data_IF_498042723094
#
_entry.id   IF_498042723094
#
_cell.length_a   1.000
_cell.length_b   1.000
_cell.length_c   1.000
_cell.angle_alpha   90.00
_cell.angle_beta   90.00
_cell.angle_gamma   90.00
#
_symmetry.space_group_name_H-M   'P 1'
#
loop_
_entity.id
_entity.type
_entity.pdbx_description
1 polymer ?
#
# COMPACT_ATOMS: atom_id res chain seq x y z
N UNK A 1 11.21 8.46 12.18
CA UNK A 1 12.93 8.68 11.77
C UNK A 1 13.59 7.96 12.38
N UNK A 2 13.28 7.64 14.28
CA UNK A 2 14.68 7.27 14.71
C UNK A 2 14.74 5.52 14.73
N UNK A 3 14.04 5.00 14.00
CA UNK A 3 13.78 3.25 13.79
C UNK A 3 14.43 3.48 12.46
N UNK A 4 14.36 4.35 11.36
CA UNK A 4 15.47 4.19 10.20
C UNK A 4 16.78 4.19 10.60
N UNK A 5 17.41 5.07 11.42
CA UNK A 5 18.55 5.50 11.73
C UNK A 5 19.18 4.76 12.26
N UNK A 6 18.20 3.78 13.31
CA UNK A 6 18.95 2.79 13.83
C UNK A 6 19.36 1.32 13.00
N UNK A 7 19.04 1.57 12.35
CA UNK A 7 18.83 0.80 11.46
C UNK A 7 20.36 1.03 10.11
N UNK A 8 21.01 1.88 10.62
CA UNK A 8 22.61 2.34 9.35
C UNK A 8 21.79 3.45 8.49
N UNK A 9 20.34 3.60 8.37
CA UNK A 9 20.03 4.87 7.34
C UNK A 9 20.15 6.31 7.85
N UNK A 10 21.44 6.99 8.43
CA UNK A 10 21.68 7.98 9.06
C UNK A 10 21.59 8.61 8.24
N UNK A 11 21.75 8.38 6.51
CA UNK A 11 21.62 9.78 5.73
C UNK A 11 21.40 9.42 4.30
N UNK A 12 19.50 9.81 5.19
CA UNK A 12 18.83 9.86 4.23
C UNK A 12 17.83 10.63 3.01
N UNK A 13 18.85 11.37 2.89
CA UNK A 13 18.71 12.60 2.00
C UNK A 13 19.89 12.53 0.63
N UNK A 14 20.73 11.50 0.86
CA UNK A 14 21.45 11.17 -0.48
C UNK A 14 21.19 9.37 -1.00
N UNK A 15 20.24 9.09 -0.35
CA UNK A 15 19.15 7.49 -0.70
C UNK A 15 18.74 7.29 -2.02
N UNK A 16 18.43 6.80 -3.09
CA UNK A 16 18.01 6.54 -3.91
C UNK A 16 16.20 6.37 -3.31
N UNK A 17 15.60 6.94 -4.12
CA UNK A 17 14.01 6.68 -3.60
C UNK A 17 13.69 4.93 -3.32
N UNK A 18 14.87 4.24 -4.31
CA UNK A 18 14.32 2.42 -4.52
C UNK A 18 14.96 1.97 -3.02
N UNK A 19 16.33 2.97 -2.44
CA UNK A 19 16.98 2.21 -0.95
C UNK A 19 16.10 2.58 0.07
N UNK A 20 15.19 4.04 0.09
CA UNK A 20 14.19 4.18 1.06
C UNK A 20 13.40 3.61 1.05
N UNK A 21 12.47 2.91 0.07
CA UNK A 21 11.45 1.92 -0.42
C UNK A 21 12.42 0.33 0.56
N UNK A 22 13.49 0.27 0.06
CA UNK A 22 13.82 -1.20 0.73
C UNK A 22 13.92 -1.29 2.50
N UNK A 23 14.67 0.26 2.76
CA UNK A 23 14.62 0.41 4.35
C UNK A 23 13.50 0.52 5.16
N UNK A 24 11.95 1.45 4.36
CA UNK A 24 10.96 1.21 4.69
C UNK A 24 10.05 -0.08 4.93
N UNK A 25 10.30 -0.93 3.99
CA UNK A 25 10.02 -2.60 4.03
C UNK A 25 10.73 -3.77 4.94
N UNK A 26 11.96 -3.11 5.32
CA UNK A 26 12.91 -3.58 6.49
C UNK A 26 12.42 -3.23 7.58
N UNK A 27 11.63 -2.13 7.66
CA UNK A 27 11.46 -1.89 9.35
C UNK A 27 9.71 -2.37 9.51
N UNK A 28 9.06 -2.15 8.57
CA UNK A 28 7.76 -2.89 8.38
C UNK A 28 8.03 -4.80 8.40
N UNK A 29 8.75 -5.24 7.76
CA UNK A 29 9.07 -6.64 8.32
C UNK A 29 9.93 -7.14 8.96
N UNK A 30 9.96 -6.11 10.23
CA UNK A 30 11.12 -6.91 11.25
C UNK A 30 10.20 -8.21 11.70
N UNK A 31 10.58 -9.16 12.48
CA UNK A 31 10.89 -10.35 12.74
C UNK A 31 9.75 -11.25 13.50
N UNK A 32 8.77 -11.43 12.81
CA UNK A 32 7.68 -12.02 12.90
C UNK A 32 6.13 -11.17 12.60
N UNK A 33 6.58 -10.02 11.25
CA UNK A 33 5.93 -9.12 10.73
C UNK A 33 4.29 -10.42 9.71
N UNK A 34 3.29 -9.76 9.68
CA UNK A 34 2.59 -10.43 8.99
C UNK A 34 2.48 -9.97 7.39
N UNK A 35 3.34 -8.82 7.38
CA UNK A 35 2.99 -8.40 5.51
C UNK A 35 4.28 -9.44 4.74
N UNK A 36 3.54 -9.59 3.49
CA UNK A 36 4.54 -10.21 2.30
C UNK A 36 5.15 -9.38 2.08
N UNK A 37 6.47 -9.80 1.74
CA UNK A 37 7.39 -8.60 1.07
C UNK A 37 7.52 -8.16 -0.27
N UNK A 38 7.23 -8.97 -1.14
CA UNK A 38 7.24 -9.09 -2.53
C UNK A 38 5.75 -7.83 -2.56
N UNK A 39 4.57 -8.51 -2.32
CA UNK A 39 3.51 -7.11 -2.59
C UNK A 39 3.70 -5.88 -1.50
N UNK A 40 4.42 -5.96 -0.56
CA UNK A 40 5.11 -4.45 0.31
C UNK A 40 6.07 -3.68 -0.56
N UNK A 41 6.72 -4.07 -1.21
CA UNK A 41 7.89 -3.67 -1.82
C UNK A 41 7.17 -2.83 -3.43
N UNK A 42 6.65 -3.61 -4.08
CA UNK A 42 5.19 -3.30 -5.05
C UNK A 42 4.54 -1.77 -4.99
N UNK A 43 3.88 -2.18 -3.32
CA UNK A 43 2.89 -1.24 -2.95
C UNK A 43 3.85 0.21 -2.65
N UNK A 44 5.04 -0.24 -1.99
CA UNK A 44 6.47 1.08 -1.89
C UNK A 44 6.99 1.83 -2.88
N UNK A 45 6.43 1.15 -4.27
CA UNK A 45 7.10 1.73 -5.34
C UNK A 45 6.11 2.23 -5.97
N UNK A 46 5.03 2.03 -5.88
CA UNK A 46 3.75 2.79 -6.16
C UNK A 46 3.41 4.00 -5.74
N UNK A 47 3.93 4.15 -4.56
CA UNK A 47 3.77 5.39 -3.50
C UNK A 47 4.72 6.00 -3.76
N UNK A 48 6.23 5.59 -3.61
CA UNK A 48 6.79 6.95 -4.35
C UNK A 48 7.06 7.40 -5.58
N UNK A 49 6.39 6.77 -6.45
CA UNK A 49 6.04 6.98 -8.06
C UNK A 49 5.11 7.94 -7.99
N UNK A 50 4.02 7.82 -7.04
CA UNK A 50 2.47 8.77 -6.88
C UNK A 50 3.29 9.83 -5.97
N UNK A 51 4.53 9.76 -5.04
CA UNK A 51 5.22 11.23 -4.24
C UNK A 51 6.23 11.83 -5.67
N UNK A 52 6.73 11.19 -6.32
CA UNK A 52 7.78 11.57 -7.44
C UNK A 52 7.17 11.95 -8.39
N UNK A 53 6.05 11.81 -8.99
CA UNK A 53 5.40 11.59 -10.36
C UNK A 53 5.70 13.33 -10.50
N UNK A 54 6.09 13.83 -11.85
CA UNK A 54 5.58 14.78 -12.66
C UNK A 54 7.19 16.14 -11.73
N UNK A 55 7.72 15.68 -11.00
CA UNK A 55 8.40 16.80 -10.80
C UNK A 55 9.85 17.30 -11.88
N UNK A 56 9.60 18.16 -12.46
CA UNK A 56 10.59 18.75 -13.60
C UNK A 56 12.11 18.77 -13.20
N UNK A 57 11.88 19.23 -11.33
CA UNK A 57 13.19 19.91 -11.47
C UNK A 57 13.29 19.47 -9.89
N UNK A 58 14.77 19.51 -9.37
CA UNK A 58 14.88 18.74 -8.27
C UNK A 58 14.18 19.48 -6.85
N UNK A 59 13.92 21.26 -7.02
CA UNK A 59 13.40 21.67 -5.96
C UNK A 59 11.69 21.02 -5.64
N UNK A 60 10.99 20.69 -6.66
CA UNK A 60 9.94 20.19 -6.77
C UNK A 60 9.84 19.03 -6.00
N UNK A 61 10.91 17.85 -6.29
CA UNK A 61 10.91 16.82 -5.46
C UNK A 61 11.10 17.54 -3.92
N UNK A 62 11.89 17.79 -3.51
CA UNK A 62 12.19 18.36 -2.41
C UNK A 62 10.87 18.51 -1.52
N UNK A 63 10.25 19.79 -2.15
CA UNK A 63 9.10 19.81 -1.84
C UNK A 63 7.84 18.53 -1.49
N UNK A 64 7.73 17.89 -2.55
CA UNK A 64 7.15 16.99 -2.72
C UNK A 64 7.05 16.13 -1.23
N UNK A 65 8.79 15.47 -1.18
CA UNK A 65 9.01 14.75 -0.34
C UNK A 65 8.36 15.44 1.08
N UNK A 66 9.30 16.56 1.13
CA UNK A 66 8.78 17.46 2.36
C UNK A 66 6.90 17.01 2.67
N UNK A 67 6.37 17.83 1.90
CA UNK A 67 4.98 17.19 1.92
C UNK A 67 4.37 16.03 2.10
N UNK A 68 5.03 14.90 1.82
CA UNK A 68 4.64 13.58 2.32
C UNK A 68 5.23 13.23 2.99
N UNK A 69 6.85 13.60 4.02
CA UNK A 69 7.20 13.40 5.38
C UNK A 69 5.78 14.25 6.53
N UNK A 70 5.15 15.89 6.08
CA UNK A 70 4.44 16.30 6.70
C UNK A 70 2.81 15.51 6.95
N UNK A 71 2.31 14.76 6.21
CA UNK A 71 1.42 13.95 6.06
C UNK A 71 1.36 12.20 6.34
N UNK A 72 2.67 12.14 7.17
CA UNK A 72 2.63 10.49 7.04
C UNK A 72 1.24 10.05 7.23
N UNK A 73 0.43 10.10 7.72
CA UNK A 73 -1.15 9.60 7.71
C UNK A 73 -1.49 9.55 6.21
N UNK A 74 -1.50 10.37 5.70
CA UNK A 74 -1.72 10.08 4.20
C UNK A 74 -0.57 9.29 3.43
N UNK A 75 0.54 9.26 3.57
CA UNK A 75 1.95 8.29 2.97
C UNK A 75 1.47 6.40 3.29
N UNK A 76 1.18 6.29 5.03
CA UNK A 76 0.69 5.34 5.12
C UNK A 76 -0.58 4.73 4.93
N UNK A 77 -1.71 5.48 4.53
CA UNK A 77 -3.05 5.24 3.66
C UNK A 77 -2.58 4.65 2.12
N UNK A 78 -1.63 5.40 2.09
CA UNK A 78 -1.52 5.01 0.25
C UNK A 78 -0.67 4.16 0.17
N UNK A 79 0.52 3.65 0.95
CA UNK A 79 1.13 2.52 1.18
C UNK A 79 0.31 0.95 1.18
N UNK A 80 -0.94 0.87 2.56
CA UNK A 80 -1.93 -0.05 2.44
C UNK A 80 -2.59 0.12 1.51
N UNK A 81 -3.24 1.09 0.90
CA UNK A 81 -4.12 0.96 -0.31
C UNK A 81 -3.33 0.16 -1.53
N UNK A 82 -1.88 0.54 -1.65
CA UNK A 82 -1.02 -0.40 -2.69
C UNK A 82 -1.40 -1.38 -2.44
N UNK A 83 -0.92 -1.68 -1.48
CA UNK A 83 -0.60 -3.31 -0.37
C UNK A 83 -1.71 -4.56 -0.92
N UNK A 84 -2.98 -3.72 -0.55
CA UNK A 84 -3.90 -4.55 -0.22
C UNK A 84 -4.48 -4.85 -2.11
N UNK A 85 -4.16 -3.85 -2.79
CA UNK A 85 -4.44 -4.25 -3.83
C UNK A 85 -3.40 -4.88 -4.65
N UNK A 86 -2.06 -5.13 -4.29
CA UNK A 86 -1.04 -5.78 -4.38
C UNK A 86 -1.23 -7.39 -4.16
N UNK A 87 -2.13 -7.77 -2.73
CA UNK A 87 -2.83 -8.65 -2.40
C UNK A 87 -3.53 -9.46 -3.31
N UNK A 88 -4.70 -8.36 -3.72
CA UNK A 88 -5.88 -8.97 -4.38
C UNK A 88 -5.61 -9.14 -5.89
N UNK A 89 -4.59 -8.69 -6.40
CA UNK A 89 -3.18 -9.06 -8.00
C UNK A 89 -3.12 -10.21 -7.90
N UNK A 90 -2.10 -10.45 -6.91
CA UNK A 90 -1.46 -11.74 -6.64
C UNK A 90 -2.65 -13.15 -6.73
N UNK A 91 -3.45 -12.34 -5.82
CA UNK A 91 -4.46 -13.63 -5.42
C UNK A 91 -5.41 -13.93 -6.50
N UNK A 92 -5.58 -12.99 -7.41
CA UNK A 92 -7.22 -13.30 -7.89
C UNK A 92 -6.67 -12.89 -9.30
N UNK A 93 -5.95 -11.60 -10.04
CA UNK A 93 -5.64 -11.10 -11.22
C UNK A 93 -5.40 -12.35 -12.20
N UNK A 94 -4.47 -13.28 -11.79
CA UNK A 94 -4.29 -14.62 -13.14
C UNK A 94 -5.79 -15.04 -13.55
N UNK A 95 -6.61 -15.55 -12.30
CA UNK A 95 -8.14 -16.10 -12.60
C UNK A 95 -8.92 -15.14 -13.39
N UNK A 96 -8.45 -14.01 -12.80
CA UNK A 96 -9.77 -12.83 -13.35
C UNK A 96 -8.97 -12.85 -15.03
N UNK A 97 -7.98 -12.58 -15.35
CA UNK A 97 -7.77 -12.25 -16.43
C UNK A 97 -7.84 -13.39 -17.30
N UNK A 98 -8.05 -14.03 -16.73
CA UNK A 98 -8.47 -16.16 -17.49
C UNK A 98 -9.70 -15.88 -18.02
N UNK A 99 -10.81 -15.45 -16.95
CA UNK A 99 -12.27 -15.35 -16.90
C UNK A 99 -12.84 -14.66 -17.74
N UNK A 100 -12.39 -13.62 -17.44
CA UNK A 100 -12.98 -12.01 -18.35
C UNK A 100 -12.35 -11.52 -19.51
N UNK A 101 -10.88 -11.73 -19.45
CA UNK A 101 -9.90 -11.35 -20.55
C UNK A 101 -9.55 -10.32 -19.81
N UNK A 102 -8.11 -9.81 -20.46
CA UNK A 102 -7.18 -8.82 -19.80
C UNK A 102 -7.87 -7.67 -19.38
N UNK A 103 -8.74 -7.11 -20.06
CA UNK A 103 -9.32 -5.35 -20.50
C UNK A 103 -10.25 -5.67 -19.24
N UNK A 104 -10.93 -6.58 -18.68
CA UNK A 104 -12.05 -6.75 -18.00
C UNK A 104 -11.26 -6.87 -16.77
N UNK A 105 -10.46 -7.48 -16.99
CA UNK A 105 -9.67 -7.68 -15.29
C UNK A 105 -8.72 -6.41 -14.91
N UNK A 106 -8.42 -5.77 -16.02
CA UNK A 106 -7.61 -4.41 -15.35
C UNK A 106 -9.12 -3.44 -14.95
N UNK A 107 -10.21 -3.00 -15.50
CA UNK A 107 -11.40 -2.43 -14.72
C UNK A 107 -11.99 -2.75 -13.95
N UNK A 108 -11.61 -4.33 -13.90
CA UNK A 108 -12.09 -5.19 -12.19
C UNK A 108 -10.83 -4.69 -11.10
N UNK A 109 -9.72 -4.59 -11.48
CA UNK A 109 -8.77 -4.26 -10.35
C UNK A 109 -8.97 -2.78 -10.28
N UNK A 110 -9.21 -1.92 -10.92
CA UNK A 110 -9.56 -0.05 -10.56
C UNK A 110 -10.87 -0.53 -9.85
N UNK A 111 -11.61 -0.50 -10.01
CA UNK A 111 -12.90 -0.66 -9.21
C UNK A 111 -12.58 -1.21 -7.96
N UNK A 112 -12.12 -2.16 -7.55
CA UNK A 112 -11.50 -2.89 -6.55
C UNK A 112 -10.38 -1.91 -5.98
N UNK A 113 -9.81 -0.83 -6.66
CA UNK A 113 -8.85 -0.10 -5.80
C UNK A 113 -10.06 1.25 -5.26
N UNK A 114 -10.49 1.68 -5.89
CA UNK A 114 -11.61 2.68 -5.88
C UNK A 114 -12.47 2.17 -4.18
N UNK A 115 -12.93 0.64 -4.29
CA UNK A 115 -13.50 0.43 -2.96
C UNK A 115 -12.56 0.28 -1.73
N UNK A 116 -11.41 -0.56 -1.85
CA UNK A 116 -10.46 -0.74 -1.13
C UNK A 116 -9.89 1.00 -0.58
N UNK A 117 -10.03 1.81 -1.35
CA UNK A 117 -9.77 3.18 -0.69
C UNK A 117 -10.69 3.89 0.34
N UNK A 118 -11.94 3.47 -0.35
CA UNK A 118 -13.43 3.64 0.55
C UNK A 118 -13.51 3.23 1.98
N UNK A 119 -13.19 1.90 1.81
CA UNK A 119 -12.92 0.74 3.00
C UNK A 119 -11.57 1.29 3.97
N UNK A 120 -10.42 2.02 3.46
CA UNK A 120 -9.43 2.65 4.32
C UNK A 120 -9.62 3.69 4.85
N UNK A 121 -10.88 4.61 4.47
CA UNK A 121 -11.02 6.00 4.58
C UNK A 121 -12.39 5.38 5.75
N UNK A 122 -12.97 4.58 5.59
CA UNK A 122 -13.96 4.10 6.77
C UNK A 122 -13.12 3.61 7.86
N UNK A 123 -12.20 2.74 7.80
CA UNK A 123 -10.88 2.62 8.77
C UNK A 123 -10.71 3.83 9.91
N UNK A 124 -10.26 4.97 8.87
CA UNK A 124 -9.54 5.61 9.25
C UNK A 124 -10.41 6.85 9.93
N UNK A 125 -12.12 6.76 9.81
CA UNK A 125 -12.80 7.98 10.48
C UNK A 125 -12.66 7.04 11.68
N UNK A 126 -13.54 5.66 11.40
CA UNK A 126 -13.36 4.82 13.42
C UNK A 126 -12.76 4.66 14.04
N UNK A 127 -11.30 4.67 13.68
CA UNK A 127 -9.96 4.78 14.29
C UNK A 127 -9.22 5.58 14.89
N UNK A 128 -10.13 6.70 14.16
CA UNK A 128 -9.53 8.43 14.24
C UNK A 128 -7.96 8.98 13.74
N UNK A 129 -7.09 7.60 14.18
CA UNK A 129 -5.77 7.31 13.36
C UNK A 129 -5.40 6.28 12.99
N UNK A 130 -4.86 6.01 11.76
CA UNK A 130 -3.86 4.88 11.22
C UNK A 130 -2.58 4.89 11.60
N UNK A 131 -1.93 5.97 11.74
CA UNK A 131 -1.07 6.11 11.92
C UNK A 131 -0.43 4.91 13.26
N UNK A 132 -1.40 5.04 14.29
CA UNK A 132 -1.44 3.91 15.41
C UNK A 132 -1.18 2.80 15.22
N UNK A 133 -1.88 2.22 14.65
CA UNK A 133 -2.12 0.53 13.95
C UNK A 133 -0.72 -0.03 13.94
N UNK A 134 -0.80 -1.16 14.61
CA UNK A 134 0.52 -2.23 13.93
C UNK A 134 0.34 -2.79 13.02
N UNK A 135 0.81 -1.87 11.89
CA UNK A 135 0.48 -2.69 10.60
C UNK A 135 1.20 -3.94 10.26
N UNK A 136 2.46 -4.14 10.95
CA UNK A 136 3.52 -5.45 10.92
C UNK A 136 2.81 -6.88 11.98
N UNK A 137 1.94 -6.28 12.90
CA UNK A 137 1.38 -7.31 13.51
C UNK A 137 -0.07 -7.57 13.05
N UNK A 138 -0.66 -8.09 13.74
CA UNK A 138 -2.13 -9.19 13.92
C UNK A 138 -3.00 -7.93 13.67
N UNK A 139 -3.19 -6.65 14.38
CA UNK A 139 -3.87 -5.68 14.18
C UNK A 139 -4.09 -5.27 12.81
N UNK A 140 -2.76 -5.03 12.23
CA UNK A 140 -2.49 -4.66 10.36
C UNK A 140 -2.89 -5.75 9.47
N UNK A 141 -2.65 -6.94 9.70
CA UNK A 141 -3.08 -8.17 9.25
C UNK A 141 -4.88 -8.37 9.04
N UNK A 142 -5.38 -7.57 10.40
CA UNK A 142 -6.68 -8.04 10.51
C UNK A 142 -7.49 -7.21 9.93
N UNK A 143 -6.98 -5.77 9.75
CA UNK A 143 -7.56 -4.67 8.75
C UNK A 143 -7.01 -4.95 7.64
N UNK A 144 -6.21 -5.85 7.13
CA UNK A 144 -5.89 -6.00 5.45
C UNK A 144 -6.79 -6.92 5.07
N UNK A 145 -6.62 -8.29 5.98
CA UNK A 145 -7.69 -9.43 5.40
C UNK A 145 -9.12 -9.03 5.56
N UNK A 146 -9.68 -8.11 6.38
CA UNK A 146 -10.92 -7.74 6.55
C UNK A 146 -11.00 -7.49 4.90
N UNK A 147 -10.85 -6.53 4.64
CA UNK A 147 -10.81 -5.29 3.86
C UNK A 147 -10.81 -6.30 2.17
N UNK A 148 -9.81 -7.31 2.36
CA UNK A 148 -9.58 -7.73 1.02
C UNK A 148 -10.63 -8.48 1.07
N UNK A 149 -10.61 -9.55 2.42
CA UNK A 149 -12.26 -10.31 1.90
C UNK A 149 -13.19 -9.67 1.44
N UNK A 150 -13.76 -8.34 2.10
CA UNK A 150 -15.18 -7.52 1.38
C UNK A 150 -14.47 -7.19 -0.05
N UNK A 151 -12.97 -6.70 -0.56
CA UNK A 151 -12.91 -6.39 -1.71
C UNK A 151 -13.52 -7.95 -2.73
N UNK A 152 -12.99 -9.38 -2.16
CA UNK A 152 -13.10 -10.53 -2.84
C UNK A 152 -14.65 -10.81 -2.88
N UNK A 153 -15.22 -10.34 -1.85
CA UNK A 153 -16.84 -11.10 -2.09
C UNK A 153 -17.80 -9.72 -3.15
N UNK A 154 -17.16 -8.55 -3.26
CA UNK A 154 -18.02 -7.68 -4.09
C UNK A 154 -17.11 -7.95 -5.82
N UNK A 155 -16.20 -8.57 -5.59
CA UNK A 155 -15.67 -8.27 -7.00
C UNK A 155 -15.27 -9.69 -7.76
N UNK A 156 -15.01 -10.78 -7.15
CA UNK A 156 -15.48 -12.24 -7.41
C UNK A 156 -15.88 -13.17 -6.65
N UNK A 157 -16.36 -12.93 -5.82
CA UNK A 157 -17.50 -14.20 -5.68
C UNK A 157 -18.48 -13.38 -5.69
N UNK A 158 -18.87 -13.26 -6.88
CA UNK A 158 -20.73 -13.04 -7.41
C UNK A 158 -20.51 -13.87 -8.27
N UNK A 159 -20.22 -14.94 -8.61
CA UNK A 159 -20.99 -16.35 -8.54
C UNK A 159 -21.30 -17.52 -7.45
N UNK A 160 -22.40 -17.06 -7.01
CA UNK A 160 -23.27 -17.89 -6.13
C UNK A 160 -24.82 -17.78 -6.17
N UNK A 161 -25.09 -16.55 -6.70
CA UNK A 161 -26.77 -16.73 -6.18
C UNK A 161 -27.23 -15.51 -7.78
N UNK A 162 -27.17 -16.43 -9.28
CA UNK A 162 -28.44 -16.55 -10.05
C UNK A 162 -28.34 -16.71 -11.30
#
# INVERSE_FOLDING_TARGET
MQALAERGFSDLENLPPERLAIAIADVLQENSSYIIEIELREALSQVFEKICVKQDDLANLEIALDNAASDIGSVLTQLFECYIIERFKTNHGEHLAKEHGYEAADKIVNAARDFVAAELAFEETTRHDLTSVDWGGREGEGIVNAILERTVAVYIDTEGSR
#
